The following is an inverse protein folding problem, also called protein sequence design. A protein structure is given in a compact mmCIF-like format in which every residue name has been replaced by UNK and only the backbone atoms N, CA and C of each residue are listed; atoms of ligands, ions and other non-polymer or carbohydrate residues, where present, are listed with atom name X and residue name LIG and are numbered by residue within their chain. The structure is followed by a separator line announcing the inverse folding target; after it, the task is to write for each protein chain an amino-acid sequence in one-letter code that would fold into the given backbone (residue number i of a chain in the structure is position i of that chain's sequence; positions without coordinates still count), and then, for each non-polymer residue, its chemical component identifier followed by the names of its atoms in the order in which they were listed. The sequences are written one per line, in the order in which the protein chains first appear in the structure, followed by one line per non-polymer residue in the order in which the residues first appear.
data_IF_797035242101
#
_entry.id   IF_797035242101
#
_cell.length_a   1.000
_cell.length_b   1.000
_cell.length_c   1.000
_cell.angle_alpha   90.00
_cell.angle_beta   90.00
_cell.angle_gamma   90.00
#
_symmetry.space_group_name_H-M   'P 1'
#
loop_
_entity.id
_entity.type
_entity.pdbx_description
1 polymer ?
#
# COMPACT_ATOMS: atom_id res chain seq x y z
N UNK A 1 -2.71 -11.01 1.76
CA UNK A 1 -1.58 -10.28 2.10
C UNK A 1 -1.77 -10.61 3.35
N UNK A 2 -2.51 -10.10 4.13
CA UNK A 2 -3.00 -10.54 5.86
C UNK A 2 -2.83 -11.63 5.77
N UNK A 3 -3.27 -12.48 5.50
CA UNK A 3 -3.40 -13.98 5.46
C UNK A 3 -1.77 -14.86 5.27
N UNK A 4 -0.94 -14.18 4.74
CA UNK A 4 0.42 -14.49 4.61
C UNK A 4 1.55 -13.99 5.86
N UNK A 5 1.20 -12.67 6.10
CA UNK A 5 1.46 -12.44 7.69
C UNK A 5 0.82 -12.80 9.08
N UNK A 6 -0.46 -13.14 9.00
CA UNK A 6 -0.29 -14.00 10.02
C UNK A 6 -0.16 -15.31 10.06
N UNK A 7 0.05 -16.42 8.91
CA UNK A 7 0.66 -17.24 8.90
C UNK A 7 2.47 -17.19 9.60
N UNK A 8 3.02 -16.53 8.86
CA UNK A 8 4.72 -15.98 9.51
C UNK A 8 4.26 -15.70 10.99
N UNK A 9 3.28 -15.74 11.49
CA UNK A 9 3.37 -15.42 13.12
C UNK A 9 2.93 -14.17 13.56
N UNK A 10 2.74 -13.01 12.66
CA UNK A 10 2.32 -11.88 13.02
C UNK A 10 0.99 -11.86 13.51
N UNK A 11 1.01 -11.32 14.97
CA UNK A 11 -0.60 -11.14 15.79
C UNK A 11 -0.99 -10.04 15.67
N UNK A 12 -0.38 -8.61 15.46
CA UNK A 12 -0.99 -7.84 15.48
C UNK A 12 -0.52 -6.57 14.14
N UNK A 13 -1.83 -6.65 12.81
CA UNK A 13 -1.47 -6.43 11.56
C UNK A 13 -2.20 -5.21 11.50
N UNK A 14 -1.82 -4.16 11.45
CA UNK A 14 -2.13 -2.76 10.98
C UNK A 14 -1.79 -2.71 9.62
N UNK A 15 -3.18 -2.03 8.35
CA UNK A 15 -2.34 -1.49 7.32
C UNK A 15 -3.72 -0.15 6.97
N UNK A 16 -2.57 0.58 6.62
CA UNK A 16 -2.58 1.99 6.65
C UNK A 16 -2.80 2.36 4.96
N UNK A 17 -3.82 2.31 3.76
CA UNK A 17 -3.42 2.38 2.66
C UNK A 17 -3.55 4.07 2.35
N UNK A 18 -3.06 4.50 2.10
CA UNK A 18 -3.14 6.22 1.57
C UNK A 18 -3.83 6.13 -0.34
N UNK A 19 -4.31 7.22 -0.43
CA UNK A 19 -4.45 7.24 -1.73
C UNK A 19 -3.11 7.91 -2.65
N UNK A 20 -2.20 8.12 -3.57
CA UNK A 20 -1.09 8.63 -3.69
C UNK A 20 -1.38 10.28 -4.27
N UNK A 21 -0.26 11.00 -4.03
CA UNK A 21 -0.54 12.39 -4.48
C UNK A 21 -0.59 12.53 -6.31
N UNK A 22 -0.75 13.38 -6.80
CA UNK A 22 -0.69 13.69 -8.59
C UNK A 22 0.44 13.80 -9.17
N UNK A 23 1.50 14.37 -8.14
CA UNK A 23 3.06 14.38 -8.05
C UNK A 23 3.59 13.39 -7.92
N UNK A 24 3.23 12.31 -6.63
CA UNK A 24 3.74 11.19 -7.30
C UNK A 24 3.56 10.26 -8.07
N UNK A 25 2.14 10.31 -8.88
CA UNK A 25 1.57 9.66 -9.66
C UNK A 25 2.24 9.88 -11.27
N UNK A 26 2.97 10.98 -11.25
CA UNK A 26 3.35 11.62 -12.34
C UNK A 26 4.65 11.09 -12.82
N UNK A 27 5.16 10.32 -11.73
CA UNK A 27 6.85 9.91 -11.39
C UNK A 27 6.58 8.15 -12.53
N UNK A 28 5.43 7.92 -12.78
CA UNK A 28 5.21 6.56 -13.03
C UNK A 28 4.18 6.57 -13.68
N UNK A 29 3.62 7.46 -14.67
CA UNK A 29 3.06 8.18 -15.92
C UNK A 29 2.37 9.18 -16.44
N UNK A 30 2.71 9.75 -16.74
CA UNK A 30 1.95 10.71 -17.48
C UNK A 30 1.06 10.06 -18.32
N UNK A 31 -0.34 10.90 -18.02
CA UNK A 31 -1.42 10.81 -18.94
C UNK A 31 -2.51 9.56 -19.13
N UNK A 32 -2.04 8.76 -17.88
CA UNK A 32 -2.69 6.94 -18.16
C UNK A 32 -3.58 7.38 -16.70
N UNK A 33 -4.27 8.46 -15.99
CA UNK A 33 -4.69 8.38 -14.82
C UNK A 33 -4.91 7.16 -13.91
N UNK A 34 -3.35 7.10 -13.94
CA UNK A 34 -2.20 6.04 -12.75
C UNK A 34 -2.65 5.81 -11.79
N UNK A 35 -2.84 7.10 -11.41
CA UNK A 35 -3.24 7.02 -9.62
C UNK A 35 -4.42 6.66 -9.58
N UNK A 36 -5.93 5.92 -10.32
CA UNK A 36 -6.37 4.74 -10.42
C UNK A 36 -6.29 3.36 -10.25
N UNK A 37 -4.73 3.08 -10.72
CA UNK A 37 -4.17 1.83 -10.49
C UNK A 37 -3.05 1.56 -9.70
N UNK A 38 -2.91 2.80 -9.04
CA UNK A 38 -1.54 2.56 -7.88
C UNK A 38 -2.08 3.45 -6.73
N UNK A 39 -1.43 2.93 -5.65
CA UNK A 39 -1.67 3.55 -4.35
C UNK A 39 -0.77 3.45 -2.94
N UNK A 40 0.04 3.87 -2.03
CA UNK A 40 0.32 3.78 -1.61
C UNK A 40 0.03 3.44 -0.06
N UNK A 41 1.13 2.84 0.89
CA UNK A 41 0.09 2.52 2.68
C UNK A 41 1.45 1.83 3.23
N UNK A 42 0.93 1.41 4.95
CA UNK A 42 1.90 1.22 5.70
C UNK A 42 1.27 0.08 6.35
N UNK A 43 2.34 -1.09 6.33
CA UNK A 43 2.55 -2.01 7.39
C UNK A 43 2.35 -1.83 8.39
N UNK A 44 1.95 -2.28 9.44
CA UNK A 44 2.70 -2.53 10.63
C UNK A 44 2.44 -3.61 11.31
N UNK A 45 3.49 -4.58 11.50
CA UNK A 45 3.29 -5.98 11.80
C UNK A 45 3.96 -6.34 13.19
N UNK A 46 3.66 -6.55 14.23
CA UNK A 46 4.85 -7.31 15.52
C UNK A 46 3.76 -8.42 15.94
N UNK A 47 4.61 -8.99 16.86
CA UNK A 47 4.58 -10.21 17.43
C UNK A 47 4.02 -10.02 19.19
#
# INVERSE_FOLDING_TARGET
MKEILVDVGFKNIEINLKEVTDEYAKKWGYGLKIKEYIGSGDILAYK
#
